data_IF_397278691620
#
_entry.id   IF_397278691620
#
_cell.length_a   1.000
_cell.length_b   1.000
_cell.length_c   1.000
_cell.angle_alpha   90.00
_cell.angle_beta   90.00
_cell.angle_gamma   90.00
#
_symmetry.space_group_name_H-M   'P 1'
#
loop_
_entity.id
_entity.type
_entity.pdbx_description
1 polymer ?
#
# COMPACT_ATOMS: atom_id res chain seq x y z
N UNK A 1 3.76 61.15 -36.13
CA UNK A 1 3.64 60.82 -35.05
C UNK A 1 2.85 59.03 -35.60
N UNK A 2 4.27 58.55 -34.84
CA UNK A 2 3.85 57.35 -34.87
C UNK A 2 3.32 56.28 -33.80
N UNK A 3 2.68 55.85 -33.69
CA UNK A 3 2.05 54.62 -32.66
C UNK A 3 2.73 53.16 -32.67
N UNK A 4 2.95 53.40 -31.89
CA UNK A 4 3.48 51.73 -31.65
C UNK A 4 3.03 50.76 -30.61
N UNK A 5 2.12 49.82 -31.78
CA UNK A 5 1.58 48.63 -30.62
C UNK A 5 2.24 48.19 -30.08
N UNK A 6 1.75 47.60 -28.87
CA UNK A 6 3.09 46.87 -28.21
C UNK A 6 1.76 45.60 -28.00
N UNK A 7 1.47 44.70 -28.77
CA UNK A 7 1.51 43.49 -28.52
C UNK A 7 1.50 42.94 -27.15
N UNK A 8 -0.09 42.55 -26.67
CA UNK A 8 0.12 41.85 -25.21
C UNK A 8 -0.23 40.31 -25.77
N UNK A 9 0.85 39.40 -25.45
CA UNK A 9 0.98 38.29 -25.28
C UNK A 9 0.18 37.65 -23.94
N UNK A 10 -1.07 37.35 -24.13
CA UNK A 10 -1.63 36.44 -23.35
C UNK A 10 -0.97 35.44 -22.76
N UNK A 11 -0.61 35.36 -22.23
CA UNK A 11 -0.02 34.24 -21.50
C UNK A 11 -0.91 33.39 -20.13
N UNK A 12 -1.69 32.67 -21.55
CA UNK A 12 -2.73 31.54 -21.04
C UNK A 12 -2.19 30.46 -20.07
N UNK A 13 -2.17 31.04 -18.79
CA UNK A 13 -1.39 30.15 -17.85
C UNK A 13 -2.45 29.12 -17.34
N UNK A 14 -1.86 27.87 -18.07
CA UNK A 14 -3.03 26.96 -18.01
C UNK A 14 -2.98 26.76 -16.16
N UNK A 15 -3.92 26.71 -15.43
CA UNK A 15 -4.09 26.28 -13.95
C UNK A 15 -4.48 25.17 -14.11
N UNK A 16 -3.41 24.44 -14.25
CA UNK A 16 -3.10 22.78 -13.63
C UNK A 16 -4.23 22.86 -12.69
N UNK A 17 -5.44 21.86 -12.89
CA UNK A 17 -6.35 21.67 -11.88
C UNK A 17 -5.70 20.41 -10.69
N UNK A 18 -5.70 21.29 -9.77
CA UNK A 18 -4.47 20.72 -8.61
C UNK A 18 -5.64 19.46 -8.02
N UNK A 19 -5.90 18.35 -8.78
CA UNK A 19 -6.90 17.70 -8.11
C UNK A 19 -6.27 16.98 -6.71
N UNK A 20 -6.56 16.90 -5.78
CA UNK A 20 -6.06 16.85 -4.54
C UNK A 20 -5.44 15.48 -4.09
N UNK A 21 -4.32 14.81 -3.82
CA UNK A 21 -3.64 13.66 -3.94
C UNK A 21 -4.30 13.02 -2.81
N UNK A 22 -4.71 11.44 -3.27
CA UNK A 22 -4.84 10.61 -2.60
C UNK A 22 -3.76 9.87 -1.45
N UNK A 23 -4.02 8.73 -0.71
CA UNK A 23 -3.20 8.50 -0.16
C UNK A 23 -2.14 7.50 -0.72
N UNK A 24 -2.61 7.03 -1.87
CA UNK A 24 -2.12 6.21 -2.39
C UNK A 24 -0.88 7.03 -3.57
N UNK A 25 -1.59 8.05 -4.26
CA UNK A 25 -0.75 8.81 -5.21
C UNK A 25 0.35 9.88 -4.06
N UNK A 26 0.10 9.87 -3.05
CA UNK A 26 0.96 10.33 -2.10
C UNK A 26 1.80 9.37 -1.78
N UNK A 27 2.05 8.31 -1.71
CA UNK A 27 2.96 6.72 -1.74
C UNK A 27 4.00 7.09 -2.68
N UNK A 28 3.39 7.34 -4.14
CA UNK A 28 3.73 7.15 -5.33
C UNK A 28 4.45 8.12 -5.26
N UNK A 29 4.20 9.79 -5.19
CA UNK A 29 4.81 10.95 -5.50
C UNK A 29 6.04 11.30 -4.25
N UNK A 30 6.45 10.30 -3.15
CA UNK A 30 7.34 10.10 -2.03
C UNK A 30 6.63 11.12 -1.22
N UNK A 31 5.77 11.72 -0.65
CA UNK A 31 4.85 12.32 0.12
C UNK A 31 4.77 11.78 0.92
N UNK A 32 4.22 12.28 2.49
CA UNK A 32 3.73 11.89 3.75
C UNK A 32 3.03 10.98 3.85
N UNK A 33 2.78 9.41 3.90
CA UNK A 33 1.58 9.10 4.00
C UNK A 33 1.28 9.30 5.51
N UNK A 34 -0.08 9.17 5.73
CA UNK A 34 -1.13 8.95 7.20
C UNK A 34 -1.48 8.57 7.81
N UNK A 35 -1.16 7.87 8.77
CA UNK A 35 -1.81 6.38 9.68
C UNK A 35 -2.50 6.77 11.09
N UNK A 36 -3.16 6.57 11.01
CA UNK A 36 -3.99 6.55 12.38
C UNK A 36 -4.35 5.28 13.13
N UNK A 37 -3.74 4.97 13.72
CA UNK A 37 -4.14 3.19 14.42
C UNK A 37 -4.90 3.75 15.47
N UNK A 38 -5.89 3.10 16.10
CA UNK A 38 -7.10 3.57 16.54
C UNK A 38 -7.19 2.40 17.43
N UNK A 39 -6.83 2.09 18.83
CA UNK A 39 -6.92 1.01 19.99
C UNK A 39 -8.21 1.12 19.95
N UNK A 40 -8.52 -0.53 20.30
CA UNK A 40 -9.58 -1.00 21.01
C UNK A 40 -10.51 0.07 21.87
N UNK A 41 -11.87 0.09 21.48
CA UNK A 41 -12.72 0.65 21.90
C UNK A 41 -12.60 2.60 21.97
N UNK A 42 -11.83 2.95 21.25
CA UNK A 42 -11.29 4.32 21.19
C UNK A 42 -12.37 4.34 19.88
N UNK A 43 -12.42 5.97 19.70
CA UNK A 43 -13.48 6.87 18.97
C UNK A 43 -12.61 7.40 18.24
N UNK A 44 -12.95 7.19 16.55
CA UNK A 44 -12.08 7.94 15.42
C UNK A 44 -12.53 9.50 15.53
N UNK A 45 -11.79 10.31 15.71
CA UNK A 45 -11.70 11.93 15.78
C UNK A 45 -12.57 12.26 14.42
N UNK A 46 -13.79 13.33 14.34
CA UNK A 46 -14.52 13.38 13.38
C UNK A 46 -13.73 14.71 12.93
N UNK A 47 -13.71 15.01 11.64
CA UNK A 47 -13.24 15.60 10.93
C UNK A 47 -11.77 14.95 10.54
N UNK A 48 -11.48 14.06 10.18
CA UNK A 48 -9.95 13.63 9.59
C UNK A 48 -10.11 13.87 8.12
N UNK A 49 -8.89 14.26 8.25
CA UNK A 49 -9.05 14.49 6.58
C UNK A 49 -8.67 13.01 5.72
N UNK A 50 -9.22 12.60 4.52
CA UNK A 50 -9.38 12.03 3.41
C UNK A 50 -8.34 11.27 3.20
N UNK A 51 -7.08 11.70 3.15
CA UNK A 51 -5.59 10.99 3.20
C UNK A 51 -5.54 10.22 4.45
N UNK A 52 -6.37 9.99 5.52
CA UNK A 52 -5.22 9.26 6.52
C UNK A 52 -6.06 7.96 6.38
N UNK A 53 -5.03 7.28 6.23
CA UNK A 53 -5.60 5.82 6.21
C UNK A 53 -5.59 5.08 8.04
N UNK A 54 -6.55 4.73 8.35
CA UNK A 54 -7.12 4.10 9.22
C UNK A 54 -6.70 2.94 9.61
N UNK A 55 -5.93 2.30 11.03
CA UNK A 55 -5.85 1.03 11.22
C UNK A 55 -6.86 1.11 12.42
N UNK A 56 -6.88 0.00 12.88
CA UNK A 56 -7.99 -0.49 13.91
C UNK A 56 -7.40 -1.42 14.57
N UNK A 57 -7.27 -1.84 15.86
CA UNK A 57 -6.42 -2.47 16.99
C UNK A 57 -7.56 -3.09 17.20
N UNK A 58 -7.26 -4.53 17.61
CA UNK A 58 -6.05 -5.26 17.47
C UNK A 58 -6.24 -5.78 15.75
N UNK A 59 -4.89 -5.90 15.27
CA UNK A 59 -5.28 -6.48 13.86
C UNK A 59 -5.07 -8.18 14.28
N UNK A 60 -6.11 -8.66 13.81
CA UNK A 60 -6.27 -10.06 14.18
C UNK A 60 -5.89 -10.82 12.69
N UNK A 61 -6.22 -10.60 11.35
CA UNK A 61 -5.34 -10.98 9.72
C UNK A 61 -4.98 -10.01 9.52
N UNK A 62 -4.20 -10.49 8.24
CA UNK A 62 -3.00 -10.11 7.26
C UNK A 62 -2.91 -10.67 6.41
N UNK A 63 -3.03 -10.02 4.92
CA UNK A 63 -1.97 -10.20 3.85
C UNK A 63 -1.07 -9.63 4.11
N UNK A 64 -0.02 -10.72 3.66
CA UNK A 64 1.32 -9.94 3.00
C UNK A 64 2.37 -10.32 1.73
N UNK A 65 2.25 -9.18 1.35
CA UNK A 65 2.71 -9.57 -0.37
C UNK A 65 4.05 -9.35 0.08
N UNK A 66 5.25 -8.73 0.53
CA UNK A 66 6.22 -8.39 0.93
C UNK A 66 7.33 -9.27 1.68
N UNK A 67 8.09 -10.37 0.75
CA UNK A 67 8.98 -11.02 1.61
C UNK A 67 10.10 -10.20 2.84
N UNK A 68 10.24 -9.06 2.72
CA UNK A 68 11.31 -8.37 4.06
C UNK A 68 10.00 -8.58 5.06
N UNK A 69 8.66 -7.84 4.76
CA UNK A 69 7.76 -7.64 5.66
C UNK A 69 7.22 -9.39 6.79
N UNK A 70 7.46 -9.68 6.08
CA UNK A 70 7.23 -11.79 6.67
C UNK A 70 8.28 -12.07 6.75
N UNK A 71 9.40 -12.08 7.02
CA UNK A 71 10.69 -12.29 7.45
C UNK A 71 10.38 -11.12 8.97
N UNK A 72 9.64 -9.93 9.06
CA UNK A 72 10.04 -9.38 10.31
C UNK A 72 8.94 -9.98 11.23
N UNK A 73 7.90 -10.01 10.52
CA UNK A 73 6.88 -10.76 11.02
C UNK A 73 7.19 -12.03 12.04
N UNK A 74 7.72 -12.45 11.09
CA UNK A 74 8.41 -14.44 11.71
C UNK A 74 9.46 -13.81 12.78
N UNK A 75 10.45 -12.82 12.70
CA UNK A 75 11.01 -12.62 14.11
C UNK A 75 10.51 -12.02 15.21
N UNK A 76 9.13 -11.66 14.64
CA UNK A 76 8.05 -10.78 15.78
C UNK A 76 7.63 -12.13 16.49
N UNK A 77 7.31 -13.02 15.76
CA UNK A 77 6.27 -14.08 16.40
C UNK A 77 5.01 -13.91 15.92
N UNK A 78 4.64 -12.93 14.97
CA UNK A 78 3.24 -12.29 14.59
C UNK A 78 2.76 -13.47 13.43
N UNK A 79 3.53 -14.43 12.72
CA UNK A 79 2.79 -15.25 11.58
C UNK A 79 1.60 -16.28 11.95
N UNK A 80 1.07 -15.62 12.73
CA UNK A 80 -0.10 -16.52 13.54
C UNK A 80 -1.46 -15.57 13.06
N UNK A 81 -1.10 -14.33 12.66
CA UNK A 81 -1.85 -12.96 11.88
C UNK A 81 -1.83 -13.17 10.74
N UNK A 82 -1.22 -13.99 9.99
CA UNK A 82 -0.99 -13.80 8.18
C UNK A 82 -2.29 -14.81 7.99
N UNK A 83 -2.82 -14.63 7.55
CA UNK A 83 -4.17 -15.31 6.83
C UNK A 83 -4.10 -15.75 5.16
N UNK A 84 -3.80 -14.63 4.57
CA UNK A 84 -3.11 -14.95 3.67
C UNK A 84 -1.97 -14.33 2.72
N UNK A 85 -1.79 -14.73 2.34
CA UNK A 85 0.02 -14.54 1.54
C UNK A 85 -0.38 -14.20 -0.08
N UNK A 86 0.51 -13.03 -0.75
CA UNK A 86 0.97 -12.86 -1.67
C UNK A 86 2.14 -13.68 -2.69
N UNK A 87 2.56 -14.82 -2.01
CA UNK A 87 3.81 -15.16 -2.47
C UNK A 87 3.27 -17.06 -2.51
N UNK A 88 3.98 -17.43 -3.60
CA UNK A 88 3.53 -18.44 -3.85
C UNK A 88 4.57 -19.97 -2.42
N UNK A 89 4.23 -21.07 -2.54
CA UNK A 89 5.05 -21.40 -1.41
C UNK A 89 6.23 -21.72 -1.81
N UNK A 90 6.85 -21.90 -2.86
CA UNK A 90 8.55 -21.62 -2.98
C UNK A 90 9.30 -20.74 -3.14
N UNK A 91 8.23 -19.54 -3.40
CA UNK A 91 8.72 -18.02 -2.76
C UNK A 91 8.61 -17.66 -0.87
N UNK A 92 7.90 -18.78 -0.36
CA UNK A 92 7.77 -18.48 0.96
C UNK A 92 9.02 -18.94 2.12
N UNK A 93 9.47 -17.94 2.59
CA UNK A 93 10.80 -18.03 3.37
C UNK A 93 10.68 -18.40 4.63
N UNK A 94 9.41 -19.05 5.26
CA UNK A 94 8.64 -19.13 6.90
C UNK A 94 8.14 -20.65 6.52
N UNK A 95 9.04 -21.22 7.06
CA UNK A 95 8.61 -22.40 7.16
C UNK A 95 7.23 -22.93 7.33
N UNK A 96 6.62 -22.53 8.20
CA UNK A 96 5.17 -22.23 9.30
C UNK A 96 4.18 -22.03 8.41
N UNK A 97 4.21 -20.93 7.46
CA UNK A 97 3.67 -20.69 6.81
C UNK A 97 3.78 -21.53 5.57
N UNK A 98 4.77 -21.59 5.00
CA UNK A 98 4.79 -22.66 3.72
C UNK A 98 4.04 -24.22 4.20
N UNK A 99 3.87 -24.67 5.34
CA UNK A 99 3.03 -25.57 5.92
C UNK A 99 1.52 -25.27 5.90
N UNK A 100 1.06 -23.83 6.21
CA UNK A 100 -0.35 -23.65 6.30
C UNK A 100 -0.80 -23.22 5.00
N UNK A 101 0.36 -22.81 4.16
CA UNK A 101 0.13 -22.67 2.85
C UNK A 101 -0.91 -24.18 2.25
N UNK A 102 0.02 -25.10 2.49
CA UNK A 102 -0.22 -26.92 1.83
C UNK A 102 -1.30 -27.22 2.43
N UNK A 103 -1.74 -26.86 3.96
CA UNK A 103 -2.93 -27.02 4.52
C UNK A 103 -4.18 -26.61 4.23
N UNK A 104 -4.28 -25.52 3.83
CA UNK A 104 -4.93 -24.65 3.17
C UNK A 104 -5.24 -23.20 4.71
N UNK A 105 -4.90 -23.40 5.91
CA UNK A 105 -5.23 -22.71 6.57
C UNK A 105 -4.35 -21.10 6.30
N UNK A 106 -3.20 -20.64 5.40
CA UNK A 106 -3.59 -19.67 5.10
C UNK A 106 -3.74 -19.91 3.96
N UNK A 107 -4.20 -18.64 3.00
CA UNK A 107 -4.56 -18.86 1.45
C UNK A 107 -3.72 -18.02 0.53
N UNK A 108 -3.41 -18.30 -0.62
CA UNK A 108 -2.66 -17.48 -1.81
C UNK A 108 -3.85 -16.74 -2.06
N UNK A 109 -3.29 -15.72 -2.16
CA UNK A 109 -4.24 -14.86 -2.67
C UNK A 109 -3.42 -13.29 -3.48
N UNK A 110 -2.76 -14.29 -4.55
CA UNK A 110 -1.99 -13.82 -5.64
C UNK A 110 -0.93 -12.29 -5.13
N UNK A 111 -0.39 -12.04 -6.08
CA UNK A 111 0.76 -10.99 -6.26
C UNK A 111 0.31 -10.19 -5.82
N UNK A 112 0.66 -9.05 -5.73
CA UNK A 112 0.43 -7.39 -5.71
C UNK A 112 -0.13 -7.30 -7.09
N UNK A 113 0.43 -7.59 -8.02
CA UNK A 113 -0.36 -7.11 -9.50
C UNK A 113 -1.50 -7.53 -9.81
N UNK A 114 -1.37 -8.82 -9.42
CA UNK A 114 -3.10 -9.62 -9.41
C UNK A 114 -4.11 -10.06 -8.35
N UNK A 115 -3.92 -9.44 -7.48
CA UNK A 115 -4.49 -9.97 -6.38
C UNK A 115 -5.74 -10.18 -6.23
N UNK A 116 -6.22 -11.50 -5.73
CA UNK A 116 -7.59 -11.83 -5.09
C UNK A 116 -7.98 -11.09 -4.52
N UNK A 117 -8.87 -10.51 -4.43
CA UNK A 117 -9.55 -9.60 -3.65
C UNK A 117 -10.86 -10.39 -2.87
N UNK A 118 -11.47 -11.36 -3.50
CA UNK A 118 -12.30 -12.19 -3.10
C UNK A 118 -11.48 -13.19 -1.92
N UNK A 119 -10.50 -13.65 -2.42
CA UNK A 119 -9.70 -14.32 -0.94
C UNK A 119 -9.40 -13.81 0.03
N UNK A 120 -8.97 -12.13 0.15
CA UNK A 120 -8.81 -11.47 0.69
C UNK A 120 -10.12 -11.25 1.56
N UNK A 121 -11.19 -10.94 1.19
CA UNK A 121 -12.87 -10.50 1.92
C UNK A 121 -12.52 -11.98 2.44
N UNK A 122 -13.01 -13.42 2.17
CA UNK A 122 -12.90 -14.67 2.31
C UNK A 122 -11.95 -14.48 3.77
N UNK A 123 -10.95 -14.48 3.56
CA UNK A 123 -10.00 -14.84 5.16
C UNK A 123 -10.69 -13.64 6.00
N UNK A 124 -11.02 -12.91 5.68
CA UNK A 124 -11.67 -11.65 6.80
C UNK A 124 -9.79 -10.25 7.11
N UNK A 125 -9.20 -10.17 6.04
CA UNK A 125 -7.62 -9.68 5.83
C UNK A 125 -8.32 -8.22 6.61
N UNK A 126 -7.74 -8.17 7.62
CA UNK A 126 -7.87 -6.72 8.51
C UNK A 126 -6.77 -5.67 7.74
N UNK A 127 -6.11 -5.83 7.19
CA UNK A 127 -4.78 -5.35 6.89
C UNK A 127 -4.13 -5.68 5.89
N UNK A 128 -3.55 -4.79 4.64
CA UNK A 128 -2.54 -5.77 3.54
C UNK A 128 -1.05 -4.71 3.45
N UNK A 129 0.09 -6.04 3.41
CA UNK A 129 0.92 -5.46 3.44
C UNK A 129 1.92 -5.54 2.19
N UNK A 130 1.29 -4.59 1.01
CA UNK A 130 2.24 -4.95 -0.23
C UNK A 130 3.74 -4.50 -0.21
N UNK A 131 4.28 -5.35 -1.42
CA UNK A 131 5.83 -5.00 -1.58
C UNK A 131 5.92 -3.86 -2.30
N UNK A 132 7.29 -3.30 -2.12
CA UNK A 132 7.49 -2.04 -2.81
C UNK A 132 7.52 -2.17 -4.60
N UNK A 133 7.67 -3.35 -4.85
CA UNK A 133 7.65 -3.58 -6.39
C UNK A 133 5.92 -3.46 -6.98
N UNK A 134 5.13 -2.64 -6.10
CA UNK A 134 4.07 -1.93 -6.94
C UNK A 134 4.27 -0.81 -7.21
N UNK A 135 5.05 -0.34 -6.61
CA UNK A 135 5.77 1.20 -6.89
C UNK A 135 5.93 1.61 -8.20
N UNK A 136 5.97 2.83 -8.78
CA UNK A 136 6.58 3.00 -10.14
C UNK A 136 7.93 3.52 -9.46
N UNK A 137 8.62 2.79 -10.62
CA UNK A 137 10.25 3.12 -10.47
C UNK A 137 10.49 4.16 -12.08
N UNK A 138 11.62 4.76 -11.52
CA UNK A 138 12.25 5.81 -12.98
C UNK A 138 12.19 5.27 -14.26
N UNK A 139 11.88 3.63 -14.19
CA UNK A 139 12.63 3.24 -15.56
C UNK A 139 11.32 2.44 -15.99
N UNK A 140 11.21 2.31 -17.22
CA UNK A 140 10.26 1.70 -18.47
C UNK A 140 8.65 1.42 -17.78
N UNK A 141 8.14 1.28 -16.83
CA UNK A 141 6.99 0.58 -16.30
C UNK A 141 6.02 1.56 -15.50
N UNK A 142 6.85 3.10 -15.63
CA UNK A 142 6.00 3.62 -14.41
C UNK A 142 4.34 3.75 -15.01
N UNK A 143 4.14 4.57 -16.02
CA UNK A 143 2.53 4.21 -16.18
C UNK A 143 1.85 2.96 -15.98
N UNK A 144 2.21 1.82 -16.35
CA UNK A 144 1.69 0.45 -16.19
C UNK A 144 1.48 0.28 -14.27
N UNK A 145 2.54 0.97 -13.59
CA UNK A 145 2.47 0.23 -11.91
C UNK A 145 1.77 1.88 -11.73
N UNK A 146 2.24 2.70 -12.01
CA UNK A 146 0.85 4.04 -11.03
C UNK A 146 -0.79 3.58 -11.72
N UNK A 147 -1.12 3.13 -12.69
CA UNK A 147 -2.49 2.57 -13.02
C UNK A 147 -2.55 1.63 -12.04
N UNK A 148 -1.89 0.89 -11.82
CA UNK A 148 -1.98 -0.77 -10.74
C UNK A 148 -2.14 -0.44 -9.76
N UNK A 149 -1.36 1.21 -8.94
CA UNK A 149 -1.42 1.26 -7.59
C UNK A 149 -2.87 1.98 -7.55
N UNK A 150 -3.16 2.87 -8.62
CA UNK A 150 -4.68 3.52 -8.36
C UNK A 150 -5.42 2.66 -8.41
N UNK A 151 -5.74 1.73 -9.03
CA UNK A 151 -7.15 0.57 -9.13
C UNK A 151 -6.88 -0.23 -7.96
N UNK A 152 -5.87 -0.29 -7.33
CA UNK A 152 -5.87 -1.32 -6.11
C UNK A 152 -6.01 -0.39 -4.97
N UNK A 153 -5.81 0.60 -4.93
CA UNK A 153 -6.04 1.71 -4.05
C UNK A 153 -7.74 1.41 -3.81
N UNK A 154 -8.36 1.88 -5.09
CA UNK A 154 -9.93 2.36 -5.07
C UNK A 154 -10.39 0.70 -5.19
N UNK A 155 -9.56 -0.75 -5.15
CA UNK A 155 -10.09 -1.79 -4.78
C UNK A 155 -10.17 -2.02 -3.13
N UNK A 156 -9.01 -1.38 -2.26
CA UNK A 156 -8.81 -1.36 -1.18
C UNK A 156 -9.43 -0.26 -0.37
N UNK A 157 -9.62 0.83 -0.47
CA UNK A 157 -10.70 1.82 -0.28
C UNK A 157 -12.11 0.83 -0.12
N UNK A 158 -12.88 0.42 -1.79
CA UNK A 158 -14.04 -0.13 -1.21
C UNK A 158 -13.87 -1.21 -0.60
N UNK A 159 -13.38 -2.27 -0.28
CA UNK A 159 -13.51 -3.12 0.50
C UNK A 159 -13.27 -2.75 1.63
N UNK A 160 -12.73 -1.78 2.58
CA UNK A 160 -12.20 -1.23 3.49
C UNK A 160 -11.47 -1.83 4.13
N UNK A 161 -10.27 -1.99 3.75
CA UNK A 161 -9.20 -2.97 4.16
C UNK A 161 -7.66 -1.97 3.84
N UNK A 162 -7.38 -1.31 5.30
CA UNK A 162 -5.71 -0.53 4.97
C UNK A 162 -5.34 -0.99 4.49
N UNK A 163 -4.12 -0.64 3.51
CA UNK A 163 -3.08 -1.10 3.50
C UNK A 163 -1.81 -0.62 3.71
N UNK A 164 -0.49 -0.89 3.56
CA UNK A 164 0.90 -0.25 3.49
C UNK A 164 1.65 -0.83 2.60
N UNK A 165 2.47 -0.03 2.08
CA UNK A 165 3.27 -0.40 1.40
C UNK A 165 4.91 -0.40 1.97
N UNK A 166 5.41 -1.57 1.95
CA UNK A 166 6.99 -2.07 2.37
C UNK A 166 7.70 -1.66 1.50
N UNK A 167 8.73 -0.79 2.50
CA UNK A 167 9.71 0.04 1.78
C UNK A 167 11.02 -0.36 2.23
N UNK A 168 11.31 -1.52 3.56
CA UNK A 168 11.91 -1.62 3.75
C UNK A 168 13.32 -2.78 3.10
N UNK A 169 13.23 -3.07 1.88
CA UNK A 169 13.86 -3.17 0.95
C UNK A 169 14.80 -2.26 0.52
N UNK A 170 14.47 -0.75 0.52
CA UNK A 170 14.45 0.40 -0.03
C UNK A 170 16.09 1.25 0.96
N UNK A 171 15.79 0.49 1.98
CA UNK A 171 16.96 0.89 3.65
C UNK A 171 18.00 0.43 2.90
N UNK A 172 19.51 1.12 2.86
CA UNK A 172 20.51 0.96 2.93
C UNK A 172 21.26 0.35 4.08
N UNK A 173 21.02 0.69 5.48
CA UNK A 173 21.10 0.24 6.43
C UNK A 173 20.42 -0.39 7.44
N UNK A 174 20.64 -2.02 7.67
CA UNK A 174 20.13 -2.77 8.74
C UNK A 174 19.88 -2.10 9.79
N UNK A 175 20.43 -0.86 10.63
CA UNK A 175 20.22 -0.62 11.59
C UNK A 175 18.24 0.62 11.65
N UNK A 176 18.30 1.20 10.12
CA UNK A 176 17.19 1.71 9.91
C UNK A 176 16.01 0.41 10.20
N UNK A 177 16.24 -0.58 9.32
CA UNK A 177 15.26 -1.57 9.51
C UNK A 177 14.69 -1.99 10.56
N UNK A 178 15.40 -1.81 11.98
CA UNK A 178 15.07 -2.18 13.48
C UNK A 178 14.78 -0.89 13.60
N UNK A 179 13.82 0.27 13.90
CA UNK A 179 13.60 1.23 14.98
C UNK A 179 11.83 1.41 14.18
#
# INVERSE_FOLDING_TARGET
>A
PETVDSGKEDEKTKAADSQELTGTEKLYMGNVVKYLIVPEGAVIPAGLDKDVIVINQPVESAYVASTDALNILDKLDLTDKVTALGMEKEDCTVDSLTAALEDGSVTFAGKDEDTDYKALVKSQCGISILSSDILPTEEADTEAKENLLKDSAEKYSTLKIPFIVDRSADEKDDNAKAE
#
